data_IF_344719135759
#
_entry.id   IF_344719135759
#
_cell.length_a   1.000
_cell.length_b   1.000
_cell.length_c   1.000
_cell.angle_alpha   90.00
_cell.angle_beta   90.00
_cell.angle_gamma   90.00
#
_symmetry.space_group_name_H-M   'P 1'
#
loop_
_entity.id
_entity.type
_entity.pdbx_description
1 polymer ?
#
# COMPACT_ATOMS: atom_id res chain seq x y z
N UNK A 1 -25.35 16.29 -8.21
CA UNK A 1 -25.24 15.12 -8.02
C UNK A 1 -26.56 14.45 -8.66
N UNK A 2 -25.72 13.91 -10.07
CA UNK A 2 -27.05 13.44 -10.93
C UNK A 2 -27.01 12.10 -10.97
N UNK A 3 -28.50 11.05 -10.07
CA UNK A 3 -28.10 9.76 -9.79
C UNK A 3 -29.23 9.49 -11.59
N UNK A 4 -27.88 8.23 -12.83
CA UNK A 4 -28.85 8.13 -13.53
C UNK A 4 -30.10 7.29 -13.12
N UNK A 5 -31.37 7.56 -13.76
CA UNK A 5 -32.38 6.77 -13.56
C UNK A 5 -32.34 5.64 -13.85
N UNK A 6 -31.32 4.63 -13.88
CA UNK A 6 -30.91 3.10 -14.78
C UNK A 6 -29.93 2.26 -13.69
N UNK A 7 -29.74 3.08 -12.56
CA UNK A 7 -28.51 2.52 -11.55
C UNK A 7 -29.46 2.21 -10.33
N UNK A 8 -28.88 1.11 -10.11
CA UNK A 8 -28.97 0.22 -8.19
C UNK A 8 -28.87 1.58 -7.21
N UNK A 9 -29.59 2.22 -6.95
CA UNK A 9 -29.07 3.37 -6.49
C UNK A 9 -28.59 3.18 -5.03
N UNK A 10 -28.87 1.86 -4.48
CA UNK A 10 -28.17 1.94 -2.86
C UNK A 10 -26.57 1.41 -2.94
N UNK A 11 -26.83 0.67 -3.86
CA UNK A 11 -25.12 -0.22 -4.27
C UNK A 11 -24.13 1.31 -5.15
N UNK A 12 -24.71 2.00 -5.57
CA UNK A 12 -24.48 3.24 -6.23
C UNK A 12 -23.99 4.31 -5.37
N UNK A 13 -24.63 4.45 -3.90
CA UNK A 13 -24.33 5.25 -3.05
C UNK A 13 -23.12 4.64 -2.32
N UNK A 14 -23.03 3.53 -1.96
CA UNK A 14 -21.97 2.83 -0.87
C UNK A 14 -20.67 2.49 -1.85
N UNK A 15 -20.61 2.39 -3.19
CA UNK A 15 -19.87 2.14 -3.56
C UNK A 15 -18.23 3.00 -3.46
N UNK A 16 -18.62 4.08 -3.54
CA UNK A 16 -17.33 5.09 -3.66
C UNK A 16 -17.02 5.38 -2.05
N UNK A 17 -17.99 4.86 -1.31
CA UNK A 17 -17.30 5.35 0.70
C UNK A 17 -16.59 3.78 0.41
N UNK A 18 -17.06 2.64 -0.25
CA UNK A 18 -16.37 1.29 -0.17
C UNK A 18 -15.30 0.89 -0.45
N UNK A 19 -14.86 1.57 -1.21
CA UNK A 19 -13.78 2.43 -2.28
C UNK A 19 -12.84 3.17 -0.92
N UNK A 20 -13.08 4.40 -0.85
CA UNK A 20 -12.48 5.14 0.02
C UNK A 20 -11.92 4.51 1.64
N UNK A 21 -12.66 4.24 1.82
CA UNK A 21 -12.97 3.93 3.68
C UNK A 21 -11.53 2.69 4.21
N UNK A 22 -11.51 2.05 2.69
CA UNK A 22 -10.00 0.91 3.18
C UNK A 22 -9.30 1.82 3.48
N UNK A 23 -8.72 2.74 1.97
CA UNK A 23 -7.44 3.44 2.10
C UNK A 23 -7.10 4.62 3.48
N UNK A 24 -8.32 5.28 3.73
CA UNK A 24 -8.11 5.61 5.02
C UNK A 24 -7.78 4.80 6.70
N UNK A 25 -8.39 3.74 6.60
CA UNK A 25 -8.24 3.17 7.57
C UNK A 25 -6.64 2.60 7.66
N UNK A 26 -5.91 2.23 6.26
CA UNK A 26 -5.16 1.75 6.60
C UNK A 26 -3.92 2.98 6.83
N UNK A 27 -4.28 3.85 6.74
CA UNK A 27 -3.23 5.35 7.63
C UNK A 27 -2.93 5.14 8.89
N UNK A 28 -4.20 4.56 9.90
CA UNK A 28 -4.00 4.29 11.43
C UNK A 28 -2.53 3.58 11.65
N UNK A 29 -2.39 2.40 10.82
CA UNK A 29 -1.62 1.74 11.22
C UNK A 29 0.26 2.12 10.61
N UNK A 30 0.26 2.98 9.94
CA UNK A 30 1.72 3.93 9.03
C UNK A 30 2.18 4.35 10.40
N UNK A 31 3.18 3.70 11.05
CA UNK A 31 4.49 4.16 11.62
C UNK A 31 4.78 5.65 11.27
N UNK A 32 4.53 6.85 12.07
CA UNK A 32 4.99 8.06 11.40
C UNK A 32 5.89 8.63 12.48
N UNK A 33 6.41 7.64 13.48
CA UNK A 33 7.63 8.31 14.49
C UNK A 33 7.55 7.48 15.75
N UNK A 34 8.54 7.12 16.19
CA UNK A 34 9.14 6.89 17.65
C UNK A 34 8.10 6.91 18.84
N UNK A 35 8.70 7.47 19.25
CA UNK A 35 7.76 8.09 20.56
C UNK A 35 8.13 9.81 21.02
N UNK A 36 7.16 10.42 21.51
CA UNK A 36 7.10 11.62 22.03
C UNK A 36 6.73 11.54 23.57
N UNK A 37 7.46 12.41 24.21
CA UNK A 37 7.15 12.49 25.35
C UNK A 37 6.14 13.70 25.42
N UNK A 38 4.72 13.60 26.05
CA UNK A 38 3.47 14.64 26.11
C UNK A 38 3.04 14.39 27.56
N UNK A 39 3.45 15.41 28.81
CA UNK A 39 2.88 15.40 29.71
C UNK A 39 3.71 14.28 30.54
N UNK A 40 4.86 13.99 30.52
CA UNK A 40 5.54 12.89 31.05
C UNK A 40 5.51 11.20 30.84
N UNK A 41 4.86 11.32 29.38
CA UNK A 41 3.76 10.13 28.87
C UNK A 41 4.57 9.76 27.86
N UNK A 42 5.47 8.96 27.68
CA UNK A 42 5.57 8.27 26.23
C UNK A 42 4.23 7.89 25.00
N UNK A 43 4.13 9.07 24.29
CA UNK A 43 3.01 8.26 22.91
C UNK A 43 3.87 8.19 21.43
N UNK A 44 3.57 6.94 21.50
CA UNK A 44 3.72 6.24 20.30
C UNK A 44 3.06 7.57 19.07
N UNK A 45 4.12 7.76 18.26
CA UNK A 45 3.60 8.48 17.23
C UNK A 45 2.70 7.51 16.09
N UNK A 46 1.74 6.21 16.42
CA UNK A 46 1.11 5.34 15.62
C UNK A 46 0.05 5.20 16.37
N UNK A 47 -1.19 5.87 15.20
CA UNK A 47 -2.54 5.39 15.74
C UNK A 47 -2.91 4.33 16.17
N UNK A 48 -3.04 3.03 15.58
CA UNK A 48 -2.95 1.64 15.82
C UNK A 48 -1.94 1.21 15.70
N UNK A 49 -0.95 0.38 16.63
CA UNK A 49 0.32 -0.26 16.67
C UNK A 49 -0.10 -2.14 17.04
N UNK A 50 -0.74 -2.39 15.78
CA UNK A 50 -0.95 -4.16 15.17
C UNK A 50 0.23 -4.79 15.14
N UNK A 51 0.34 -5.77 15.92
CA UNK A 51 1.36 -6.61 15.80
C UNK A 51 1.25 -7.04 14.20
N UNK A 52 0.54 -7.85 13.92
CA UNK A 52 0.59 -7.98 12.56
C UNK A 52 0.00 -6.78 11.54
N UNK A 53 0.85 -5.82 11.47
CA UNK A 53 0.15 -4.92 10.75
C UNK A 53 0.09 -4.27 9.45
N UNK A 54 1.57 -5.29 8.65
CA UNK A 54 1.16 -5.66 6.74
C UNK A 54 -0.31 -6.70 6.53
N UNK A 55 -0.41 -7.58 7.23
CA UNK A 55 -1.67 -8.46 7.25
C UNK A 55 -2.68 -7.62 7.05
N UNK A 56 -2.87 -7.06 8.27
CA UNK A 56 -3.85 -5.82 8.25
C UNK A 56 -4.18 -4.98 7.03
N UNK A 57 -3.00 -4.91 7.09
CA UNK A 57 -3.41 -3.45 5.65
C UNK A 57 -3.77 -4.07 4.31
N UNK A 58 -2.99 -5.26 4.25
CA UNK A 58 -3.84 -6.37 2.70
C UNK A 58 -5.58 -6.39 2.88
N UNK A 59 -5.78 -6.96 4.03
CA UNK A 59 -6.97 -7.43 4.36
C UNK A 59 -8.20 -6.26 4.47
N UNK A 60 -7.73 -4.99 4.59
CA UNK A 60 -8.50 -3.90 4.56
C UNK A 60 -8.37 -3.00 3.02
N UNK A 61 -7.42 -3.43 2.23
CA UNK A 61 -7.80 -3.00 1.27
C UNK A 61 -7.83 -3.89 0.02
N UNK A 62 -7.93 -5.25 0.51
CA UNK A 62 -8.73 -6.03 -0.52
C UNK A 62 -10.32 -5.68 -0.35
N UNK A 63 -10.74 -4.79 0.82
CA UNK A 63 -12.03 -4.15 0.77
C UNK A 63 -12.57 -3.28 -0.22
N UNK A 64 -11.66 -2.89 -0.60
CA UNK A 64 -11.68 -1.83 -1.88
C UNK A 64 -12.11 -2.78 -3.16
N UNK A 65 -11.82 -3.68 -3.58
CA UNK A 65 -12.17 -4.28 -4.32
C UNK A 65 -13.43 -4.32 -4.83
N UNK A 66 -13.91 -4.57 -3.48
CA UNK A 66 -15.64 -4.89 -3.54
C UNK A 66 -16.95 -3.95 -3.67
N UNK A 67 -15.76 -1.98 -3.16
CA UNK A 67 -16.26 -0.88 -3.68
C UNK A 67 -16.37 -0.48 -5.06
N UNK A 68 -15.46 -1.43 -6.24
CA UNK A 68 -15.20 -0.60 -7.31
C UNK A 68 -15.77 -2.03 -8.09
N UNK A 69 -15.77 -3.18 -8.15
CA UNK A 69 -16.84 -4.14 -8.75
C UNK A 69 -18.51 -3.62 -8.65
N UNK A 70 -19.15 -3.13 -7.13
CA UNK A 70 -20.33 -2.69 -7.24
C UNK A 70 -20.43 -1.28 -7.93
N UNK A 71 -19.42 -0.62 -8.18
CA UNK A 71 -19.26 0.61 -9.04
C UNK A 71 -20.18 0.02 -10.14
N UNK A 72 -19.45 -0.75 -10.65
CA UNK A 72 -19.41 -1.19 -12.88
C UNK A 72 -21.02 -2.01 -12.29
N UNK A 73 -21.40 -2.79 -11.34
CA UNK A 73 -22.07 -3.47 -11.12
C UNK A 73 -23.71 -2.44 -11.34
N UNK A 74 -22.95 -1.41 -10.36
CA UNK A 74 -24.92 -0.26 -9.95
C UNK A 74 -24.89 0.18 -10.69
N UNK A 75 -23.93 0.87 -11.84
CA UNK A 75 -23.90 1.38 -13.21
C UNK A 75 -25.16 1.62 -13.92
N UNK A 76 -25.21 -0.17 -14.29
CA UNK A 76 -26.37 -0.84 -14.85
C UNK A 76 -25.94 -0.32 -16.52
N UNK A 77 -24.60 -0.47 -16.75
CA UNK A 77 -23.69 0.02 -18.14
C UNK A 77 -22.78 -0.82 -18.32
N UNK A 78 -22.84 -1.73 -19.56
CA UNK A 78 -22.06 -3.08 -19.85
C UNK A 78 -20.67 -2.04 -19.86
N UNK A 79 -20.14 -1.24 -20.40
CA UNK A 79 -18.59 -0.30 -20.19
C UNK A 79 -18.27 -0.70 -18.87
N UNK A 80 -18.93 -0.04 -17.99
CA UNK A 80 -18.78 0.15 -16.77
C UNK A 80 -18.56 -1.07 -15.83
N UNK A 81 -19.34 -2.23 -16.12
CA UNK A 81 -19.26 -3.29 -15.47
C UNK A 81 -17.86 -3.99 -16.00
N UNK A 82 -17.73 -4.21 -17.44
CA UNK A 82 -16.20 -4.80 -17.86
C UNK A 82 -14.92 -3.84 -17.30
N UNK A 83 -15.34 -2.50 -16.94
CA UNK A 83 -14.70 -1.74 -16.86
C UNK A 83 -13.82 -2.49 -14.70
N UNK A 84 -15.00 -2.57 -14.26
CA UNK A 84 -14.94 -2.96 -12.74
C UNK A 84 -14.76 -4.40 -12.58
N UNK A 85 -14.90 -5.26 -13.54
CA UNK A 85 -14.32 -6.59 -13.75
C UNK A 85 -12.74 -6.65 -14.11
N UNK A 86 -12.73 -6.11 -15.16
CA UNK A 86 -10.95 -6.10 -15.24
C UNK A 86 -10.35 -5.47 -13.77
N UNK A 87 -10.78 -4.12 -13.39
CA UNK A 87 -9.84 -3.78 -11.95
C UNK A 87 -9.99 -5.23 -11.10
N UNK A 88 -10.98 -5.56 -10.97
CA UNK A 88 -10.76 -6.56 -9.70
C UNK A 88 -9.83 -7.76 -10.08
N UNK A 89 -9.99 -7.75 -11.21
CA UNK A 89 -9.39 -8.85 -11.78
C UNK A 89 -7.51 -8.89 -11.72
N UNK A 90 -7.36 -7.65 -12.12
CA UNK A 90 -6.17 -7.12 -11.75
C UNK A 90 -5.71 -6.66 -10.25
N UNK A 91 -6.18 -6.26 -9.29
CA UNK A 91 -6.01 -6.08 -7.98
C UNK A 91 -6.17 -7.49 -7.48
N UNK A 92 -6.89 -8.40 -7.61
CA UNK A 92 -6.87 -9.60 -6.85
C UNK A 92 -5.44 -10.19 -7.11
N UNK A 93 -4.98 -10.53 -8.57
CA UNK A 93 -3.78 -10.79 -9.14
C UNK A 93 -2.56 -10.68 -8.61
N UNK A 94 -2.49 -9.08 -8.81
CA UNK A 94 -1.22 -8.50 -7.96
C UNK A 94 -0.95 -8.49 -6.68
N UNK A 95 -2.29 -8.47 -5.77
CA UNK A 95 -2.70 -8.58 -4.18
C UNK A 95 -1.77 -10.23 -3.35
N UNK A 96 -1.98 -11.37 -4.52
CA UNK A 96 -1.07 -12.00 -4.09
C UNK A 96 0.36 -11.93 -4.34
N UNK A 97 0.49 -11.42 -5.53
CA UNK A 97 2.38 -10.59 -5.74
C UNK A 97 2.89 -10.05 -4.43
N UNK A 98 1.86 -9.17 -4.52
CA UNK A 98 1.98 -7.85 -3.14
C UNK A 98 2.64 -8.91 -1.88
N UNK A 99 1.59 -9.74 -1.80
CA UNK A 99 1.74 -10.97 -0.27
C UNK A 99 3.18 -11.39 -0.15
N UNK A 100 3.14 -11.97 -1.50
CA UNK A 100 4.44 -13.12 -1.67
C UNK A 100 5.54 -12.31 -1.47
N UNK A 101 5.78 -10.73 -2.17
CA UNK A 101 6.97 -10.03 -2.43
C UNK A 101 7.02 -9.82 -0.63
N UNK A 102 6.13 -9.69 0.25
CA UNK A 102 6.61 -9.11 1.40
C UNK A 102 7.43 -10.12 2.58
N UNK A 103 7.12 -11.52 2.32
CA UNK A 103 7.64 -12.67 2.70
C UNK A 103 8.96 -12.56 2.95
N UNK A 104 9.98 -11.88 1.96
CA UNK A 104 11.43 -12.44 2.10
C UNK A 104 11.65 -11.16 3.26
N UNK A 105 11.21 -9.90 3.49
CA UNK A 105 11.36 -9.05 4.53
C UNK A 105 10.83 -9.74 5.76
N UNK A 106 10.01 -10.06 5.89
CA UNK A 106 9.07 -11.09 6.82
C UNK A 106 10.16 -11.77 7.60
N UNK A 107 10.81 -12.72 6.68
CA UNK A 107 11.59 -13.73 6.88
C UNK A 107 13.01 -12.93 7.94
N UNK A 108 13.51 -12.18 7.47
CA UNK A 108 14.68 -11.37 8.02
C UNK A 108 14.54 -10.83 8.86
N UNK A 109 13.58 -10.18 9.27
CA UNK A 109 13.04 -9.13 10.45
C UNK A 109 12.42 -10.54 11.46
N UNK A 110 11.90 -11.55 11.41
CA UNK A 110 10.81 -12.26 12.15
C UNK A 110 10.06 -11.81 12.58
N UNK A 111 9.26 -10.43 12.45
CA UNK A 111 8.16 -9.38 13.16
C UNK A 111 7.35 -9.67 12.20
N UNK A 112 6.10 -8.66 12.72
CA UNK A 112 4.66 -8.65 11.68
C UNK A 112 5.09 -7.17 12.26
N UNK A 113 5.10 -6.37 13.16
CA UNK A 113 4.86 -5.53 13.49
C UNK A 113 5.65 -4.19 13.17
N UNK A 114 5.22 -3.50 12.13
CA UNK A 114 5.47 -2.24 11.42
C UNK A 114 6.91 -0.88 12.54
N UNK A 115 6.26 -0.96 13.37
CA UNK A 115 6.98 -0.35 14.27
C UNK A 115 8.35 -1.05 14.47
N UNK A 116 8.59 -2.16 15.02
CA UNK A 116 9.28 -3.26 15.55
C UNK A 116 10.31 -3.26 13.95
N UNK A 117 9.86 -3.72 13.07
CA UNK A 117 10.72 -3.22 11.61
C UNK A 117 11.40 -2.05 11.57
N UNK A 118 11.00 -1.38 12.00
CA UNK A 118 11.90 0.06 11.65
C UNK A 118 12.98 0.24 12.93
N UNK A 119 12.42 0.11 13.74
CA UNK A 119 13.44 -0.26 14.73
C UNK A 119 14.53 -1.12 14.69
N UNK A 120 14.26 -2.18 14.44
CA UNK A 120 15.29 -3.22 13.70
C UNK A 120 16.09 -2.58 12.53
N UNK A 121 15.85 -1.99 11.35
CA UNK A 121 16.24 -1.22 10.72
C UNK A 121 17.24 -0.02 11.09
N UNK A 122 16.64 0.68 12.05
CA UNK A 122 17.37 1.54 12.95
C UNK A 122 18.70 1.16 13.32
N UNK A 123 18.68 -0.05 14.07
CA UNK A 123 20.04 -0.76 14.82
C UNK A 123 20.73 -1.14 13.56
N UNK A 124 20.08 -1.91 12.55
CA UNK A 124 21.00 -2.87 11.78
C UNK A 124 21.28 -2.07 10.44
N UNK A 125 20.90 -0.91 10.00
CA UNK A 125 20.66 -0.44 8.87
C UNK A 125 19.26 -0.98 7.51
N UNK A 126 19.36 -0.17 6.85
CA UNK A 126 18.13 -0.62 5.88
C UNK A 126 18.40 -1.53 5.00
N UNK A 127 16.87 -2.40 4.60
CA UNK A 127 16.29 -3.30 4.31
C UNK A 127 17.13 -2.86 3.32
N UNK A 128 16.84 -2.59 2.31
CA UNK A 128 17.31 -2.64 0.74
C UNK A 128 18.58 -1.70 0.49
N UNK A 129 19.29 -0.79 1.81
CA UNK A 129 20.66 -0.67 1.62
C UNK A 129 21.00 0.03 2.96
N UNK A 130 22.49 -1.07 3.22
CA UNK A 130 22.64 -1.10 4.86
C UNK A 130 24.16 -0.28 4.60
N UNK A 131 23.42 0.83 4.36
CA UNK A 131 24.40 1.96 3.98
C UNK A 131 24.84 2.65 5.52
N UNK A 132 24.15 2.40 6.55
CA UNK A 132 24.42 3.12 7.66
C UNK A 132 23.62 2.11 9.12
N UNK A 133 24.79 1.56 9.83
CA UNK A 133 24.21 1.26 11.08
C UNK A 133 25.45 1.23 12.50
N UNK A 134 24.95 1.08 13.56
CA UNK A 134 25.71 1.41 14.62
C UNK A 134 27.15 1.01 14.27
N UNK A 135 27.54 0.82 13.47
CA UNK A 135 28.62 0.06 13.35
C UNK A 135 29.86 0.18 12.87
N UNK A 136 29.22 1.73 12.07
CA UNK A 136 30.29 2.58 11.25
C UNK A 136 29.27 3.12 9.90
N UNK A 137 30.81 3.78 9.04
CA UNK A 137 30.07 4.06 7.88
C UNK A 137 30.67 2.85 6.59
N UNK A 138 30.01 3.07 5.52
CA UNK A 138 30.17 2.45 4.51
C UNK A 138 32.05 2.65 3.83
N UNK A 139 32.93 3.58 4.25
CA UNK A 139 34.17 3.81 4.28
C UNK A 139 34.84 3.04 4.71
N UNK A 140 34.22 2.13 6.44
CA UNK A 140 34.85 1.57 7.19
C UNK A 140 35.74 0.34 6.54
N UNK A 141 36.64 -0.19 7.13
CA UNK A 141 36.90 -1.73 6.70
C UNK A 141 36.21 -2.76 7.70
N UNK A 142 35.83 -2.56 8.63
CA UNK A 142 34.86 -3.30 9.84
C UNK A 142 33.68 -3.75 9.04
N UNK A 143 32.87 -2.90 9.05
CA UNK A 143 31.78 -2.81 8.29
C UNK A 143 31.39 -3.60 7.04
N UNK A 144 32.62 -3.65 6.38
CA UNK A 144 32.54 -4.56 4.84
C UNK A 144 33.18 -6.19 5.42
N UNK A 145 33.50 -6.30 6.58
CA UNK A 145 33.39 -7.66 6.92
C UNK A 145 31.99 -8.31 7.37
N UNK A 146 31.33 -7.54 8.61
CA UNK A 146 30.12 -7.76 9.36
C UNK A 146 29.05 -7.88 7.91
N UNK A 147 28.70 -6.92 6.81
CA UNK A 147 28.17 -6.98 5.82
C UNK A 147 27.86 -8.35 4.99
N UNK A 148 28.93 -9.27 5.00
CA UNK A 148 29.55 -10.12 3.86
C UNK A 148 28.23 -11.16 4.30
N UNK A 149 27.36 -11.48 5.28
CA UNK A 149 26.49 -12.43 5.10
C UNK A 149 24.99 -11.45 4.98
N UNK A 150 24.93 -10.24 4.80
CA UNK A 150 24.12 -9.56 4.60
C UNK A 150 23.88 -9.25 2.89
N UNK A 151 25.24 -9.43 1.87
CA UNK A 151 25.28 -9.37 0.83
C UNK A 151 24.18 -9.81 -0.24
N UNK A 152 24.28 -10.89 0.61
CA UNK A 152 23.64 -12.57 -0.30
C UNK A 152 22.10 -12.03 0.20
N UNK A 153 21.50 -11.13 1.30
CA UNK A 153 20.12 -11.16 1.37
C UNK A 153 19.84 -9.87 0.37
N UNK A 154 20.84 -9.52 -0.30
CA UNK A 154 20.15 -7.99 -0.68
C UNK A 154 19.97 -8.31 -2.25
N UNK A 155 20.11 -9.66 -3.14
CA UNK A 155 19.61 -9.93 -4.09
C UNK A 155 17.92 -9.81 -4.03
N UNK A 156 17.81 -11.45 -2.78
CA UNK A 156 16.09 -11.72 -2.69
C UNK A 156 15.33 -10.17 -2.40
N UNK A 157 16.20 -9.35 -1.35
CA UNK A 157 15.54 -7.96 -1.22
C UNK A 157 15.22 -7.27 -2.28
N UNK A 158 16.24 -7.00 -3.06
CA UNK A 158 15.72 -6.13 -3.87
C UNK A 158 15.02 -6.78 -4.99
N UNK A 159 14.68 -8.29 -5.58
CA UNK A 159 13.78 -8.44 -6.65
C UNK A 159 12.56 -8.29 -5.48
N UNK A 160 12.87 -8.86 -4.03
CA UNK A 160 11.37 -8.23 -3.60
C UNK A 160 10.70 -6.88 -3.48
N UNK A 161 11.82 -5.69 -3.01
CA UNK A 161 11.19 -4.21 -3.51
C UNK A 161 10.37 -4.22 -4.79
N UNK A 162 11.37 -4.39 -6.00
CA UNK A 162 10.85 -4.70 -7.28
C UNK A 162 9.35 -5.14 -7.40
N UNK A 163 9.22 -6.43 -7.18
CA UNK A 163 7.89 -7.03 -7.22
C UNK A 163 6.99 -6.08 -6.25
N UNK A 164 7.09 -5.99 -4.72
CA UNK A 164 6.27 -4.97 -3.93
C UNK A 164 5.95 -3.52 -4.53
N UNK A 165 7.24 -3.14 -5.23
CA UNK A 165 6.47 -1.56 -5.82
C UNK A 165 5.98 -1.53 -7.14
N UNK A 166 5.92 -2.82 -7.95
CA UNK A 166 5.14 -2.88 -9.36
C UNK A 166 3.97 -3.15 -8.70
N UNK A 167 3.77 -3.83 -7.88
CA UNK A 167 2.66 -4.80 -7.73
C UNK A 167 1.58 -3.13 -6.78
N UNK A 168 2.19 -2.37 -6.13
CA UNK A 168 1.53 -1.54 -5.79
C UNK A 168 0.95 -0.32 -6.99
N UNK A 169 1.77 0.01 -7.74
CA UNK A 169 0.92 0.59 -9.19
C UNK A 169 0.04 -0.16 -9.98
N UNK A 170 0.14 -1.29 -10.01
CA UNK A 170 -1.04 -2.13 -10.36
C UNK A 170 -2.18 -1.94 -9.32
N UNK A 171 -1.92 -2.25 -8.11
CA UNK A 171 -3.32 -2.23 -6.94
C UNK A 171 -3.82 -0.78 -7.14
N UNK A 172 -2.84 0.41 -7.24
CA UNK A 172 -3.29 1.48 -7.79
C UNK A 172 -3.95 2.30 -8.89
N UNK A 173 -3.90 1.21 -9.84
CA UNK A 173 -4.42 1.25 -11.45
C UNK A 173 -3.78 2.56 -11.89
N UNK A 174 -2.36 2.16 -11.58
CA UNK A 174 -1.55 3.74 -12.22
C UNK A 174 -0.92 3.06 -13.45
N UNK A 175 -0.54 4.23 -14.30
CA UNK A 175 0.37 4.25 -15.85
C UNK A 175 1.48 2.97 -15.36
N UNK A 176 1.87 1.88 -15.52
CA UNK A 176 1.63 0.94 -16.90
C UNK A 176 0.01 0.43 -17.02
N UNK A 177 -0.53 0.29 -16.07
CA UNK A 177 -1.54 -0.86 -15.46
C UNK A 177 -2.88 -0.04 -15.50
N UNK A 178 -3.02 0.56 -15.91
CA UNK A 178 -4.02 1.55 -16.66
C UNK A 178 -5.01 0.96 -17.15
N UNK A 179 -5.33 -0.29 -17.34
CA UNK A 179 -6.56 -1.15 -18.28
C UNK A 179 -7.80 -1.15 -17.35
N UNK A 180 -8.22 -0.14 -16.21
CA UNK A 180 -9.35 -0.53 -15.73
C UNK A 180 -10.11 0.23 -15.98
N UNK A 181 -9.32 1.68 -16.29
CA UNK A 181 -10.05 3.25 -17.17
C UNK A 181 -10.09 3.33 -18.55
N UNK A 182 -8.80 2.79 -19.00
CA UNK A 182 -8.74 2.88 -20.26
C UNK A 182 -9.44 3.91 -21.73
N UNK A 183 -9.64 4.94 -21.29
CA UNK A 183 -10.60 6.08 -22.04
C UNK A 183 -10.83 5.71 -23.67
N UNK A 184 -9.95 5.06 -24.43
CA UNK A 184 -10.22 4.38 -25.12
C UNK A 184 -10.84 3.91 -26.12
N UNK A 185 -11.05 2.45 -24.71
CA UNK A 185 -11.74 1.10 -25.25
C UNK A 185 -12.81 1.42 -24.22
N UNK A 186 -13.02 2.10 -22.89
CA UNK A 186 -13.90 1.68 -21.98
C UNK A 186 -14.67 3.01 -21.34
N UNK A 187 -14.79 4.44 -22.71
CA UNK A 187 -14.85 5.81 -21.85
C UNK A 187 -14.76 5.91 -20.66
N UNK A 188 -13.79 5.58 -19.85
CA UNK A 188 -14.01 5.66 -18.47
C UNK A 188 -13.58 4.87 -17.35
N UNK A 189 -13.84 3.79 -17.87
CA UNK A 189 -14.24 2.11 -16.72
C UNK A 189 -15.13 2.36 -16.37
N UNK A 190 -15.24 1.76 -14.65
CA UNK A 190 -16.19 1.55 -13.74
C UNK A 190 -16.77 2.67 -12.96
N UNK A 191 -16.16 4.23 -13.03
CA UNK A 191 -16.98 5.41 -12.59
C UNK A 191 -17.38 6.56 -13.94
N UNK A 192 -17.56 5.87 -15.61
CA UNK A 192 -18.36 6.51 -16.28
C UNK A 192 -19.71 7.06 -15.89
N UNK A 193 -20.41 6.31 -15.06
CA UNK A 193 -22.17 6.62 -14.49
C UNK A 193 -21.31 7.71 -13.84
N UNK A 194 -20.57 8.16 -12.52
CA UNK A 194 -19.85 8.56 -11.83
C UNK A 194 -20.00 10.28 -11.84
N UNK A 195 -20.71 10.98 -11.53
CA UNK A 195 -20.47 12.86 -11.15
C UNK A 195 -20.36 13.23 -9.78
N UNK A 196 -19.60 14.28 -10.13
CA UNK A 196 -19.27 15.45 -9.26
C UNK A 196 -18.64 14.47 -8.05
N UNK A 197 -18.78 15.01 -6.56
CA UNK A 197 -18.41 14.13 -5.31
C UNK A 197 -18.27 13.28 -5.06
N UNK A 198 -18.89 12.06 -5.65
CA UNK A 198 -18.82 10.95 -6.05
C UNK A 198 -17.91 9.99 -6.48
N UNK A 199 -17.55 10.96 -7.90
CA UNK A 199 -16.24 10.30 -8.55
C UNK A 199 -15.13 11.23 -7.74
N UNK A 200 -15.49 12.36 -7.48
CA UNK A 200 -13.75 12.13 -6.53
C UNK A 200 -13.82 11.90 -5.32
N UNK A 201 -14.83 10.80 -4.63
CA UNK A 201 -14.25 10.02 -3.60
C UNK A 201 -13.96 8.81 -3.98
N UNK A 202 -13.92 8.40 -5.53
CA UNK A 202 -12.96 7.38 -6.03
C UNK A 202 -11.77 7.60 -6.16
N UNK A 203 -11.36 9.08 -6.91
CA UNK A 203 -9.96 9.28 -6.92
C UNK A 203 -8.97 9.56 -5.76
N UNK A 204 -10.02 10.30 -4.75
CA UNK A 204 -9.35 10.10 -3.55
C UNK A 204 -8.88 9.19 -2.36
N UNK A 205 -10.12 8.15 -2.68
CA UNK A 205 -9.53 6.24 -2.10
C UNK A 205 -8.28 5.75 -3.21
N UNK A 206 -8.34 6.34 -4.22
CA UNK A 206 -6.84 6.40 -5.08
C UNK A 206 -5.75 6.95 -4.68
N UNK A 207 -5.63 8.13 -4.75
CA UNK A 207 -4.81 9.08 -3.63
C UNK A 207 -4.59 8.35 -2.31
N UNK A 208 -5.05 8.28 -1.62
CA UNK A 208 -4.95 7.80 -0.33
C UNK A 208 -4.49 6.61 -0.64
N UNK A 209 -4.61 5.65 -1.14
CA UNK A 209 -4.05 3.61 -1.56
C UNK A 209 -2.58 4.11 -1.83
N UNK A 210 -2.25 5.16 -2.82
CA UNK A 210 -0.64 5.54 -3.36
C UNK A 210 -0.24 5.93 -1.89
N UNK A 211 -0.60 7.32 -1.10
CA UNK A 211 0.13 7.35 -0.01
C UNK A 211 0.29 6.20 1.19
N UNK A 212 -0.59 6.01 1.00
CA UNK A 212 -0.54 4.67 2.03
C UNK A 212 0.70 3.21 1.50
N UNK A 213 1.11 3.44 -0.05
CA UNK A 213 1.67 1.55 -0.06
C UNK A 213 2.78 2.53 -0.35
N UNK A 214 2.76 4.28 -0.97
CA UNK A 214 4.63 4.24 -0.65
C UNK A 214 4.97 4.90 0.86
N UNK A 215 3.94 4.94 1.97
CA UNK A 215 4.65 4.80 3.57
C UNK A 215 4.93 3.58 3.62
N UNK A 216 4.27 2.28 3.30
CA UNK A 216 4.64 0.78 3.50
C UNK A 216 6.06 0.79 2.81
N UNK A 217 5.94 0.87 1.65
CA UNK A 217 7.21 1.12 1.12
C UNK A 217 8.90 1.68 1.64
N UNK A 218 8.63 2.74 2.14
CA UNK A 218 9.30 3.71 3.06
C UNK A 218 9.54 2.56 4.53
N UNK A 219 8.80 2.18 4.91
CA UNK A 219 8.46 1.78 5.92
C UNK A 219 9.45 0.32 6.30
N UNK A 220 9.56 -0.48 5.02
CA UNK A 220 9.58 -1.54 4.72
C UNK A 220 10.94 -2.04 4.34
N UNK A 221 11.22 -0.97 3.52
CA UNK A 221 12.55 -0.97 2.53
C UNK A 221 13.92 0.31 3.07
N UNK A 222 13.14 1.07 3.48
CA UNK A 222 13.91 2.60 3.42
C UNK A 222 13.92 2.86 5.09
N UNK A 223 13.62 2.25 6.13
CA UNK A 223 13.98 2.50 7.39
C UNK A 223 12.61 3.38 7.75
N UNK A 224 11.47 3.24 7.33
CA UNK A 224 10.67 4.11 7.72
C UNK A 224 10.92 5.86 8.02
N UNK A 225 10.48 6.23 9.48
CA UNK A 225 11.31 7.62 9.95
C UNK A 225 12.54 7.46 10.52
N UNK A 226 13.20 6.47 10.39
CA UNK A 226 14.81 6.55 10.52
C UNK A 226 15.15 6.99 9.79
N UNK A 227 16.56 7.73 9.29
CA UNK A 227 17.29 8.24 8.80
C UNK A 227 18.60 7.41 8.75
N UNK A 228 19.13 6.62 9.99
CA UNK A 228 19.94 5.95 9.85
C UNK A 228 21.25 6.53 10.21
N UNK A 229 20.50 8.18 10.83
CA UNK A 229 21.88 8.52 11.54
C UNK A 229 21.89 9.50 12.87
#
# INVERSE_FOLDING_TARGET
DLVPAHVRKFFFWIAPALTAAPAFLCICIIPFGSSITVFDQPVKLVIADIDAGPLFVFAIASLSVYGITFAGWASNNKYSFLGGVRSCAQMISYEISLGLSLIPVLMVFGQLNLSDIVHSQADNGWTLLPLWNEHGSVFDAAYWQNCKEQWLLMIPLTISFIIFTTSIFAETNRMPFDLPECETELVGGYHTEYSSMKFALFFLGEYAAMIVGSAIIVTLFFGGWSLGF
#
